data_IF_169093990061
#
_entry.id   IF_169093990061
#
_cell.length_a   1.000
_cell.length_b   1.000
_cell.length_c   1.000
_cell.angle_alpha   90.00
_cell.angle_beta   90.00
_cell.angle_gamma   90.00
#
_symmetry.space_group_name_H-M   'P 1'
#
loop_
_entity.id
_entity.type
_entity.pdbx_description
1 polymer ?
#
# COMPACT_ATOMS: atom_id res chain seq x y z
N UNK A 1 38.96 -36.17 -24.32
CA UNK A 1 38.05 -37.63 -23.39
C UNK A 1 36.60 -36.93 -22.80
N UNK A 2 35.54 -36.95 -24.01
CA UNK A 2 34.32 -36.39 -23.78
C UNK A 2 33.88 -38.05 -22.82
N UNK A 3 33.46 -37.28 -21.80
CA UNK A 3 32.47 -38.40 -20.69
C UNK A 3 31.13 -38.49 -21.36
N UNK A 4 30.58 -39.80 -22.05
CA UNK A 4 29.44 -39.77 -22.07
C UNK A 4 28.92 -40.08 -20.69
N UNK A 5 27.69 -38.88 -20.40
CA UNK A 5 27.01 -39.32 -19.76
C UNK A 5 25.95 -40.64 -19.79
N UNK A 6 25.81 -41.83 -18.57
CA UNK A 6 25.09 -42.61 -19.17
C UNK A 6 23.99 -42.99 -19.49
N UNK A 7 22.84 -43.02 -20.02
CA UNK A 7 21.56 -43.31 -20.59
C UNK A 7 20.86 -43.23 -19.19
N UNK A 8 21.10 -44.01 -18.28
CA UNK A 8 20.20 -44.69 -16.93
C UNK A 8 20.36 -43.34 -16.19
N UNK A 9 21.22 -42.26 -16.12
CA UNK A 9 21.44 -41.38 -15.01
C UNK A 9 20.68 -40.26 -16.01
N UNK A 10 20.14 -39.66 -17.42
CA UNK A 10 19.47 -39.32 -17.70
C UNK A 10 17.95 -39.58 -17.53
N UNK A 11 17.31 -41.02 -17.98
CA UNK A 11 16.32 -41.11 -17.83
C UNK A 11 15.97 -40.93 -16.10
N UNK A 12 16.81 -41.40 -14.99
CA UNK A 12 16.16 -40.98 -14.02
C UNK A 12 16.33 -39.70 -13.66
N UNK A 13 16.76 -38.42 -14.10
CA UNK A 13 16.61 -36.87 -14.10
C UNK A 13 15.61 -36.94 -14.52
N UNK A 14 14.96 -37.42 -16.04
CA UNK A 14 13.82 -36.85 -16.60
C UNK A 14 12.75 -37.52 -15.60
N UNK A 15 12.62 -38.21 -15.22
CA UNK A 15 11.42 -39.26 -14.16
C UNK A 15 11.56 -38.38 -13.14
N UNK A 16 11.93 -38.12 -12.52
CA UNK A 16 12.23 -36.81 -10.96
C UNK A 16 11.47 -35.66 -11.82
N UNK A 17 12.05 -35.62 -12.56
CA UNK A 17 11.92 -33.92 -13.23
C UNK A 17 10.29 -33.81 -13.42
N UNK A 18 9.88 -35.04 -14.34
CA UNK A 18 8.17 -35.23 -14.50
C UNK A 18 7.45 -35.74 -13.25
N UNK A 19 8.00 -36.08 -12.04
CA UNK A 19 7.17 -36.21 -11.14
C UNK A 19 7.08 -34.89 -10.31
N UNK A 20 8.32 -34.25 -10.16
CA UNK A 20 8.32 -32.80 -9.92
C UNK A 20 7.14 -31.80 -10.41
N UNK A 21 7.08 -31.58 -11.79
CA UNK A 21 6.00 -31.06 -12.61
C UNK A 21 4.88 -31.53 -12.03
N UNK A 22 4.61 -32.76 -12.30
CA UNK A 22 3.24 -33.43 -11.91
C UNK A 22 2.77 -32.98 -10.35
N UNK A 23 3.86 -32.55 -9.62
CA UNK A 23 3.14 -32.55 -8.16
C UNK A 23 3.36 -30.81 -7.80
N UNK A 24 3.45 -30.09 -9.16
CA UNK A 24 3.69 -28.56 -8.60
C UNK A 24 2.37 -27.87 -9.54
N UNK A 25 1.72 -26.77 -8.41
CA UNK A 25 0.73 -26.42 -8.47
C UNK A 25 1.56 -24.74 -8.84
N UNK A 26 1.10 -23.79 -9.81
CA UNK A 26 0.91 -22.59 -9.62
C UNK A 26 0.52 -21.89 -8.59
N UNK A 27 1.40 -21.25 -7.26
CA UNK A 27 0.46 -20.52 -6.16
C UNK A 27 0.10 -19.19 -6.61
N UNK A 28 -0.05 -18.88 -7.74
CA UNK A 28 -1.23 -17.87 -8.17
C UNK A 28 -2.08 -18.47 -8.79
N UNK A 29 -2.56 -19.33 -9.10
CA UNK A 29 -3.71 -20.30 -9.69
C UNK A 29 -3.67 -20.73 -9.15
N UNK A 30 -3.67 -21.37 -7.87
CA UNK A 30 -4.07 -22.00 -6.79
C UNK A 30 -4.91 -20.85 -5.45
N UNK A 31 -4.00 -19.99 -5.22
CA UNK A 31 -4.74 -18.71 -4.36
C UNK A 31 -5.52 -17.63 -4.85
N UNK A 32 -7.02 -18.38 -4.48
CA UNK A 32 -7.66 -17.04 -4.50
C UNK A 32 -8.49 -16.06 -3.15
N UNK A 33 -8.85 -14.42 -3.69
CA UNK A 33 -8.84 -13.65 -2.49
C UNK A 33 -10.57 -13.11 -2.87
N UNK A 34 -11.33 -13.43 -2.22
CA UNK A 34 -12.89 -12.98 -2.08
C UNK A 34 -12.96 -11.91 -0.88
N UNK A 35 -13.52 -11.22 -1.09
CA UNK A 35 -14.38 -10.15 -0.31
C UNK A 35 -15.74 -10.53 0.04
N UNK A 36 -16.65 -10.87 1.45
CA UNK A 36 -17.92 -10.97 1.70
C UNK A 36 -18.26 -9.88 2.67
N UNK A 37 -19.45 -9.78 2.09
CA UNK A 37 -20.60 -8.77 2.67
C UNK A 37 -21.30 -9.43 3.28
N UNK A 38 -21.43 -9.77 4.26
CA UNK A 38 -22.53 -11.00 4.93
C UNK A 38 -22.38 -12.60 3.99
N UNK A 39 -22.75 -13.16 3.77
CA UNK A 39 -22.96 -14.49 2.82
C UNK A 39 -22.37 -14.13 1.07
N UNK A 40 -22.47 -12.72 1.17
CA UNK A 40 -22.32 -12.93 -0.52
C UNK A 40 -20.87 -12.23 -0.67
N UNK A 41 -20.60 -12.53 -2.02
CA UNK A 41 -19.03 -12.77 -2.21
C UNK A 41 -19.34 -11.19 -3.23
N UNK A 42 -18.69 -10.05 -2.99
CA UNK A 42 -19.32 -8.34 -3.54
C UNK A 42 -17.91 -8.47 -4.73
N UNK A 43 -16.52 -9.17 -4.43
CA UNK A 43 -15.08 -8.63 -5.32
C UNK A 43 -14.75 -10.32 -5.01
N UNK A 44 -14.59 -10.95 -6.31
CA UNK A 44 -13.36 -12.05 -6.21
C UNK A 44 -11.79 -11.95 -7.07
N UNK A 45 -10.83 -11.93 -6.71
CA UNK A 45 -9.48 -11.67 -7.56
C UNK A 45 -8.62 -13.22 -6.84
N UNK A 46 -7.79 -12.91 -8.21
CA UNK A 46 -6.14 -13.52 -7.85
C UNK A 46 -5.42 -12.35 -7.35
N UNK A 47 -4.29 -13.12 -6.71
CA UNK A 47 -2.85 -12.34 -6.57
C UNK A 47 -2.18 -11.61 -8.25
N UNK A 48 -1.64 -10.51 -8.36
CA UNK A 48 -0.77 -10.70 -9.47
C UNK A 48 0.56 -11.04 -9.29
N UNK A 49 1.16 -11.51 -7.60
CA UNK A 49 2.21 -12.39 -7.99
C UNK A 49 2.42 -13.55 -6.22
N UNK A 50 3.16 -14.10 -6.42
CA UNK A 50 3.55 -14.77 -4.81
C UNK A 50 4.42 -14.92 -4.48
N UNK A 51 5.26 -14.76 -5.39
CA UNK A 51 6.82 -14.57 -4.84
C UNK A 51 7.21 -14.55 -3.69
N UNK A 52 6.87 -13.25 -3.15
CA UNK A 52 7.33 -13.36 -1.51
C UNK A 52 7.10 -14.05 -0.52
N UNK A 53 5.57 -15.04 -0.49
CA UNK A 53 5.18 -15.98 -0.31
C UNK A 53 5.39 -17.23 -0.43
N UNK A 54 5.77 -17.87 -1.98
CA UNK A 54 6.01 -18.85 -2.23
C UNK A 54 7.36 -19.08 -2.69
N UNK A 55 8.38 -18.03 -2.98
CA UNK A 55 9.71 -17.92 -3.80
C UNK A 55 8.90 -17.77 -5.03
N UNK A 56 10.37 -17.49 -5.79
CA UNK A 56 10.80 -16.85 -7.20
C UNK A 56 10.16 -17.25 -8.35
N UNK A 57 9.69 -18.80 -8.40
CA UNK A 57 8.92 -19.77 -8.99
C UNK A 57 7.66 -19.73 -8.60
N UNK A 58 6.70 -19.25 -7.76
CA UNK A 58 5.29 -18.46 -7.74
C UNK A 58 5.10 -20.71 -7.66
N UNK A 59 5.68 -21.40 -7.16
CA UNK A 59 4.71 -22.79 -7.21
C UNK A 59 4.98 -23.09 -5.96
N UNK A 60 4.05 -24.32 -5.70
CA UNK A 60 3.93 -25.00 -4.42
C UNK A 60 4.04 -26.28 -5.27
N UNK A 61 4.94 -27.06 -4.22
CA UNK A 61 5.55 -28.35 -4.41
C UNK A 61 4.58 -29.25 -3.19
N UNK A 62 4.68 -30.27 -3.82
CA UNK A 62 3.48 -31.65 -3.23
C UNK A 62 2.07 -31.72 -3.28
N UNK A 63 1.42 -31.14 -3.90
CA UNK A 63 -0.10 -30.90 -3.73
C UNK A 63 -0.55 -31.29 -4.85
N UNK A 64 -1.42 -32.05 -5.02
CA UNK A 64 -2.57 -32.02 -6.28
C UNK A 64 -4.10 -31.30 -5.96
N UNK A 65 -4.31 -30.69 -6.85
CA UNK A 65 -5.78 -30.09 -6.72
C UNK A 65 -6.08 -28.98 -5.47
N UNK A 66 -4.64 -28.46 -5.17
CA UNK A 66 -4.35 -27.53 -4.09
C UNK A 66 -5.51 -26.16 -4.31
N UNK A 67 -6.50 -25.91 -3.54
CA UNK A 67 -7.24 -24.85 -3.39
C UNK A 67 -6.43 -24.04 -2.17
N UNK A 68 -6.04 -22.53 -2.22
CA UNK A 68 -6.34 -22.52 -1.46
C UNK A 68 -7.11 -20.49 -1.27
N UNK A 69 -7.93 -20.39 -0.12
CA UNK A 69 -8.99 -19.53 -0.19
C UNK A 69 -9.06 -18.87 0.68
N UNK A 70 -8.32 -17.40 0.41
CA UNK A 70 -8.34 -15.92 1.21
C UNK A 70 -10.23 -15.61 1.24
N UNK A 71 -10.34 -15.42 2.54
CA UNK A 71 -11.93 -15.02 2.21
C UNK A 71 -11.88 -13.66 3.36
N UNK A 72 -11.68 -12.44 3.11
CA UNK A 72 -12.15 -11.59 3.95
C UNK A 72 -13.36 -10.70 4.22
N UNK A 73 -13.46 -9.78 5.47
CA UNK A 73 -15.08 -9.69 5.85
C UNK A 73 -14.78 -8.00 5.08
N UNK A 74 -16.05 -7.69 4.27
CA UNK A 74 -16.13 -6.50 3.35
C UNK A 74 -15.45 -5.51 4.68
N UNK A 75 -16.23 -4.99 5.15
CA UNK A 75 -16.05 -3.85 5.86
C UNK A 75 -14.97 -3.85 6.74
N UNK A 76 -13.87 -4.55 7.28
CA UNK A 76 -12.86 -4.40 8.23
C UNK A 76 -11.80 -5.25 7.94
N UNK A 77 -11.48 -6.04 6.70
CA UNK A 77 -10.91 -6.95 6.02
C UNK A 77 -10.85 -8.56 7.02
N UNK A 78 -11.22 -8.67 7.86
CA UNK A 78 -11.57 -10.16 8.82
C UNK A 78 -11.11 -11.03 8.26
N UNK A 79 -10.08 -12.05 8.41
CA UNK A 79 -9.45 -13.05 7.39
C UNK A 79 -10.24 -14.38 7.90
N UNK A 80 -10.50 -14.93 6.84
CA UNK A 80 -10.57 -16.66 6.82
C UNK A 80 -9.55 -16.98 5.78
N UNK A 81 -8.59 -18.38 5.87
CA UNK A 81 -7.85 -18.75 5.38
C UNK A 81 -7.97 -20.23 5.19
N UNK A 82 -8.89 -21.03 4.09
CA UNK A 82 -8.87 -22.40 3.69
C UNK A 82 -8.01 -23.26 2.98
N UNK A 83 -7.55 -24.15 3.31
CA UNK A 83 -6.27 -24.61 2.11
C UNK A 83 -6.79 -26.37 1.95
N UNK A 84 -6.94 -26.42 0.94
CA UNK A 84 -7.20 -27.81 0.59
C UNK A 84 -6.63 -28.80 -0.41
N UNK A 85 -6.35 -29.49 -0.68
CA UNK A 85 -6.28 -30.32 -1.90
C UNK A 85 -6.41 -31.99 -2.24
N UNK A 86 -6.23 -32.31 -3.06
CA UNK A 86 -7.03 -33.79 -3.57
C UNK A 86 -5.89 -34.56 -3.35
N UNK A 87 -4.27 -34.79 -3.59
CA UNK A 87 -3.36 -35.52 -3.27
C UNK A 87 -2.01 -34.64 -2.44
N UNK A 88 -1.46 -35.52 -1.43
CA UNK A 88 -0.33 -35.19 -0.99
C UNK A 88 1.41 -35.82 -1.03
N UNK A 89 1.76 -35.63 -1.56
CA UNK A 89 3.06 -36.05 -1.89
C UNK A 89 3.83 -36.92 -0.64
N UNK A 90 3.58 -38.20 -0.79
CA UNK A 90 4.03 -39.08 0.23
C UNK A 90 5.50 -38.70 0.56
N UNK A 91 6.16 -38.17 1.76
CA UNK A 91 7.36 -38.26 1.72
C UNK A 91 8.95 -38.91 1.34
N UNK A 92 9.30 -38.67 0.30
CA UNK A 92 10.54 -39.72 -0.03
C UNK A 92 11.99 -38.98 0.51
N UNK A 93 12.84 -39.98 1.44
CA UNK A 93 13.80 -39.17 1.73
C UNK A 93 13.69 -37.76 2.75
N UNK A 94 14.51 -36.86 2.16
CA UNK A 94 14.47 -35.55 3.10
C UNK A 94 13.06 -34.54 1.87
N UNK A 95 12.65 -35.09 0.76
CA UNK A 95 11.98 -34.32 -0.15
C UNK A 95 10.62 -34.46 0.08
N UNK A 96 9.65 -33.39 0.79
CA UNK A 96 8.40 -32.82 1.11
C UNK A 96 8.16 -32.17 0.61
N UNK A 97 6.66 -32.28 0.74
CA UNK A 97 5.35 -31.52 0.28
C UNK A 97 5.78 -29.83 0.97
N UNK A 98 5.59 -28.91 0.00
CA UNK A 98 5.63 -27.45 1.02
C UNK A 98 4.94 -27.11 1.83
N UNK A 99 5.55 -26.37 3.25
CA UNK A 99 4.57 -25.95 4.33
C UNK A 99 4.19 -24.38 3.82
N UNK A 100 2.96 -24.96 3.26
CA UNK A 100 2.14 -23.84 3.19
C UNK A 100 1.54 -22.82 4.05
N UNK A 101 1.30 -23.07 5.57
CA UNK A 101 0.86 -22.66 6.18
C UNK A 101 1.91 -21.73 6.94
N UNK A 102 3.34 -22.42 7.09
CA UNK A 102 4.44 -21.89 7.12
C UNK A 102 4.65 -21.05 6.81
N UNK A 103 4.63 -20.73 5.35
CA UNK A 103 4.96 -19.63 4.00
C UNK A 103 4.18 -18.56 4.74
N UNK A 104 2.75 -18.61 5.19
CA UNK A 104 1.71 -17.71 5.24
C UNK A 104 1.86 -17.14 6.37
N UNK A 105 2.15 -17.81 8.14
CA UNK A 105 2.38 -17.47 8.59
C UNK A 105 2.91 -15.88 9.14
N UNK A 106 3.90 -15.29 8.59
CA UNK A 106 4.54 -13.93 8.40
C UNK A 106 3.42 -13.12 7.31
N UNK A 107 2.49 -13.41 6.98
CA UNK A 107 2.01 -12.49 6.09
C UNK A 107 0.23 -12.45 6.96
N UNK A 108 -0.25 -13.20 7.22
CA UNK A 108 -1.47 -13.31 7.71
C UNK A 108 -1.58 -13.45 9.12
N UNK A 109 -2.65 -12.55 9.83
CA UNK A 109 -2.91 -12.95 11.17
C UNK A 109 -3.14 -14.60 11.27
N UNK A 110 -2.84 -14.87 12.33
CA UNK A 110 -2.97 -16.41 13.29
C UNK A 110 -4.79 -16.59 13.23
N UNK A 111 -5.32 -15.56 13.81
CA UNK A 111 -6.88 -15.60 13.37
C UNK A 111 -7.77 -16.14 12.12
N UNK A 112 -6.57 -15.74 10.99
CA UNK A 112 -7.16 -16.64 9.79
C UNK A 112 -7.19 -18.06 10.02
N UNK A 113 -7.03 -18.85 10.71
CA UNK A 113 -6.89 -20.14 10.58
C UNK A 113 -7.43 -20.66 12.27
N UNK A 114 -8.01 -19.90 12.83
CA UNK A 114 -8.45 -20.15 14.03
C UNK A 114 -9.93 -21.28 13.59
N UNK A 115 -10.46 -20.96 12.75
CA UNK A 115 -11.96 -21.54 12.73
C UNK A 115 -11.69 -22.11 10.95
N UNK A 116 -12.11 -23.66 10.98
CA UNK A 116 -12.97 -24.15 9.97
C UNK A 116 -13.87 -23.52 8.78
N UNK A 117 -14.63 -23.22 9.63
CA UNK A 117 -16.03 -22.16 8.79
C UNK A 117 -15.62 -21.20 8.65
N UNK A 118 -15.85 -20.79 6.93
CA UNK A 118 -15.83 -19.10 6.73
C UNK A 118 -16.65 -18.46 7.50
N UNK A 119 -17.42 -19.13 7.41
CA UNK A 119 -18.97 -18.21 8.15
C UNK A 119 -18.48 -18.13 9.56
N UNK A 120 -18.32 -18.94 10.52
CA UNK A 120 -17.95 -18.65 12.05
C UNK A 120 -16.97 -17.11 11.94
N UNK A 121 -15.54 -17.67 11.41
CA UNK A 121 -14.98 -16.82 10.98
C UNK A 121 -15.13 -15.41 10.69
N UNK A 122 -15.59 -15.05 9.63
CA UNK A 122 -15.92 -13.62 9.05
C UNK A 122 -17.30 -12.85 10.48
N UNK A 123 -18.24 -14.20 10.89
CA UNK A 123 -19.19 -13.67 11.88
C UNK A 123 -18.77 -12.29 12.54
N UNK A 124 -18.75 -11.12 12.71
CA UNK A 124 -19.38 -9.63 13.36
C UNK A 124 -20.19 -9.18 13.84
N UNK A 125 -20.56 -9.42 14.95
CA UNK A 125 -21.66 -9.08 15.89
C UNK A 125 -21.84 -7.71 15.74
N UNK A 126 -21.15 -7.00 15.95
CA UNK A 126 -20.90 -5.19 15.45
C UNK A 126 -21.25 -4.88 14.22
N UNK A 127 -20.80 -5.92 12.90
CA UNK A 127 -20.64 -5.22 11.89
C UNK A 127 -21.56 -4.45 11.21
N UNK A 128 -22.70 -4.14 11.85
CA UNK A 128 -23.84 -3.26 11.44
C UNK A 128 -23.33 -1.63 11.96
N UNK A 129 -22.95 -1.82 13.28
CA UNK A 129 -22.36 -0.75 13.75
C UNK A 129 -21.06 -0.17 13.42
N UNK A 130 -20.39 -0.81 12.59
CA UNK A 130 -19.09 -0.69 11.80
C UNK A 130 -18.98 0.80 11.34
N UNK A 131 -18.14 1.72 11.14
CA UNK A 131 -17.58 2.80 10.99
C UNK A 131 -16.38 2.69 10.54
N UNK A 132 -15.29 2.71 9.15
CA UNK A 132 -14.02 2.91 9.25
C UNK A 132 -13.73 3.96 10.66
N UNK A 133 -12.05 3.37 10.81
CA UNK A 133 -11.67 4.39 11.77
C UNK A 133 -11.37 5.87 11.98
N UNK A 134 -10.76 6.21 12.46
CA UNK A 134 -10.57 7.81 12.23
C UNK A 134 -11.42 8.40 12.05
N UNK A 135 -10.81 9.65 10.84
CA UNK A 135 -11.64 10.95 10.22
C UNK A 135 -12.11 10.68 9.01
N UNK A 136 -13.72 11.05 8.80
CA UNK A 136 -14.26 11.11 7.10
C UNK A 136 -13.26 12.20 6.06
N UNK A 137 -12.64 11.88 5.23
CA UNK A 137 -12.02 13.55 4.48
C UNK A 137 -12.84 13.84 3.42
N UNK A 138 -13.48 12.90 2.82
CA UNK A 138 -14.34 12.91 1.30
C UNK A 138 -15.26 11.87 0.92
N UNK A 139 -16.11 12.65 0.40
CA UNK A 139 -17.46 11.84 0.11
C UNK A 139 -17.74 11.63 -1.44
N UNK A 140 -18.06 11.46 -2.05
CA UNK A 140 -18.41 11.49 -3.66
C UNK A 140 -19.11 10.22 -4.27
N UNK A 141 -19.76 10.07 -5.59
CA UNK A 141 -20.51 9.41 -5.87
C UNK A 141 -19.79 9.10 -7.41
N UNK A 142 -19.80 7.86 -7.82
CA UNK A 142 -19.11 7.13 -9.30
C UNK A 142 -20.51 6.34 -9.18
N UNK A 143 -21.56 6.33 -10.54
CA UNK A 143 -21.95 5.89 -11.36
C UNK A 143 -23.45 5.43 -10.05
N UNK A 144 -23.81 6.08 -9.35
CA UNK A 144 -25.02 6.18 -8.88
C UNK A 144 -24.29 5.25 -7.21
N UNK A 145 -23.37 4.98 -6.98
CA UNK A 145 -22.66 4.35 -5.96
C UNK A 145 -21.93 5.43 -5.20
N UNK A 146 -22.45 5.41 -3.45
CA UNK A 146 -21.61 6.30 -2.58
C UNK A 146 -19.93 5.89 -1.88
N UNK A 147 -19.32 6.53 -1.95
CA UNK A 147 -18.13 6.52 -1.69
C UNK A 147 -16.96 7.32 -0.88
N UNK A 148 -16.64 6.85 0.44
CA UNK A 148 -16.08 7.40 1.52
C UNK A 148 -14.73 7.19 1.68
N UNK A 149 -13.88 8.38 1.81
CA UNK A 149 -12.28 7.84 1.79
C UNK A 149 -12.06 8.29 3.48
N UNK A 150 -11.66 7.66 4.36
CA UNK A 150 -10.90 7.87 5.60
C UNK A 150 -9.65 7.64 5.99
N UNK A 151 -9.54 8.78 7.27
CA UNK A 151 -8.02 8.68 7.75
C UNK A 151 -7.99 8.25 8.91
N UNK A 152 -6.96 7.95 9.60
CA UNK A 152 -6.77 6.96 10.98
C UNK A 152 -5.25 6.71 10.83
N UNK A 153 -4.60 7.06 12.09
CA UNK A 153 -2.90 6.77 12.62
C UNK A 153 -3.48 5.30 12.94
N UNK A 154 -2.19 4.75 12.42
CA UNK A 154 -1.68 2.98 12.62
C UNK A 154 -1.57 2.45 14.53
N UNK A 155 -1.22 4.24 15.39
CA UNK A 155 -1.69 4.15 16.62
C UNK A 155 -3.42 3.54 17.57
N UNK A 156 -4.28 4.05 16.06
CA UNK A 156 -5.57 3.48 16.84
C UNK A 156 -5.73 2.16 16.67
N UNK A 157 -6.75 1.45 17.23
CA UNK A 157 -6.46 0.04 17.48
C UNK A 157 -7.24 -0.42 16.24
N UNK A 158 -8.22 0.14 15.73
CA UNK A 158 -8.94 -0.26 15.18
C UNK A 158 -8.32 -0.47 13.39
N UNK A 159 -7.61 1.14 13.39
CA UNK A 159 -6.95 1.04 12.09
C UNK A 159 -5.39 0.07 11.92
N UNK A 160 -5.24 -0.34 13.33
CA UNK A 160 -3.91 -1.43 13.31
C UNK A 160 -4.41 -3.09 13.05
N UNK A 161 -5.42 -2.89 13.56
CA UNK A 161 -6.28 -4.20 13.06
C UNK A 161 -6.18 -4.29 11.31
N UNK A 162 -7.34 -3.19 10.93
CA UNK A 162 -7.11 -3.48 9.14
C UNK A 162 -5.87 -3.24 8.87
N UNK A 163 -5.13 -2.95 9.08
CA UNK A 163 -3.35 -2.62 8.41
C UNK A 163 -2.80 -4.40 8.57
N UNK A 164 -3.23 -4.95 9.38
CA UNK A 164 -2.62 -6.47 9.69
C UNK A 164 -3.92 -7.30 8.86
N UNK A 165 -5.23 -7.25 8.65
CA UNK A 165 -5.62 -7.90 8.03
C UNK A 165 -5.25 -7.37 6.44
N UNK A 166 -4.78 -6.17 6.23
CA UNK A 166 -4.69 -6.36 4.70
C UNK A 166 -2.96 -6.58 4.11
N UNK A 167 -2.31 -6.82 5.09
CA UNK A 167 -0.96 -6.67 5.28
C UNK A 167 -0.26 -7.63 3.85
N UNK A 168 -1.08 -9.10 4.22
CA UNK A 168 -0.80 -10.00 3.16
C UNK A 168 -1.48 -9.40 1.35
N UNK A 169 -1.79 -8.66 1.50
CA UNK A 169 -2.05 -7.89 0.07
C UNK A 169 -1.31 -6.93 -0.52
N UNK A 170 0.11 -6.55 0.44
CA UNK A 170 0.84 -5.78 0.32
C UNK A 170 1.86 -6.42 -0.94
N UNK A 171 2.37 -7.50 -0.41
CA UNK A 171 3.15 -8.21 -1.38
C UNK A 171 2.63 -8.79 -2.49
N UNK A 172 1.41 -9.25 -2.88
CA UNK A 172 0.25 -9.88 -4.06
C UNK A 172 0.52 -8.79 -4.49
N UNK A 173 0.42 -7.96 -4.46
CA UNK A 173 0.00 -6.62 -5.25
C UNK A 173 1.10 -5.44 -5.77
N UNK A 174 1.96 -5.30 -4.45
CA UNK A 174 3.16 -4.05 -5.08
C UNK A 174 4.36 -5.02 -4.67
N UNK A 175 5.14 -4.88 -6.14
CA UNK A 175 6.98 -5.19 -5.93
C UNK A 175 7.43 -4.53 -5.14
N UNK A 176 8.04 -5.38 -4.36
CA UNK A 176 8.83 -4.81 -3.55
C UNK A 176 8.07 -4.52 -1.65
N UNK A 177 7.06 -4.60 -1.88
CA UNK A 177 6.17 -4.57 -0.73
C UNK A 177 6.47 -5.40 0.63
N UNK A 178 6.55 -4.48 1.34
CA UNK A 178 6.87 -5.01 3.10
C UNK A 178 5.68 -5.10 3.55
N UNK A 179 5.70 -5.99 4.77
CA UNK A 179 4.67 -5.83 6.04
C UNK A 179 5.31 -4.68 6.77
N UNK A 180 4.41 -3.90 7.45
CA UNK A 180 4.38 -2.77 8.02
C UNK A 180 4.75 -3.63 9.60
N UNK A 181 5.88 -3.46 10.44
CA UNK A 181 6.53 -3.48 11.95
C UNK A 181 6.20 -2.42 13.02
N UNK A 182 4.98 -2.57 13.54
CA UNK A 182 4.71 -1.62 14.93
C UNK A 182 5.13 -1.89 15.81
N UNK A 183 6.20 -2.63 15.96
CA UNK A 183 6.69 -3.02 17.53
C UNK A 183 6.56 -2.09 18.62
N UNK A 184 7.06 -0.69 17.96
CA UNK A 184 7.21 0.22 18.81
C UNK A 184 6.36 1.19 18.68
N UNK A 185 5.40 1.60 19.97
CA UNK A 185 4.21 3.10 19.82
C UNK A 185 4.73 4.00 19.05
N UNK A 186 6.21 4.91 19.08
CA UNK A 186 6.30 5.93 18.41
C UNK A 186 6.34 5.64 16.71
N UNK A 187 6.87 4.91 16.41
CA UNK A 187 6.61 4.33 14.87
C UNK A 187 4.80 4.21 14.37
N UNK A 188 3.73 3.42 14.92
CA UNK A 188 2.38 3.72 14.88
C UNK A 188 2.10 4.94 14.61
N UNK A 189 2.32 6.20 15.71
CA UNK A 189 1.93 7.08 15.50
C UNK A 189 2.57 8.19 14.61
N UNK A 190 3.81 7.46 13.29
CA UNK A 190 4.30 7.93 12.43
C UNK A 190 3.37 7.57 11.04
N UNK A 191 2.87 6.49 11.23
CA UNK A 191 2.04 5.78 10.18
C UNK A 191 0.65 6.54 9.63
N UNK A 192 0.03 6.45 9.30
CA UNK A 192 -1.14 7.31 8.62
C UNK A 192 -1.72 6.16 7.61
N UNK A 193 -2.47 5.62 8.32
CA UNK A 193 -3.90 4.88 7.25
C UNK A 193 -4.61 5.53 6.46
N UNK A 194 -5.14 5.81 5.20
CA UNK A 194 -5.88 6.40 4.14
C UNK A 194 -7.12 4.87 3.70
N UNK A 195 -8.25 5.19 4.12
CA UNK A 195 -9.01 3.74 3.25
C UNK A 195 -9.77 4.52 2.50
N UNK A 196 -10.31 3.50 1.66
CA UNK A 196 -11.11 3.90 0.74
C UNK A 196 -12.53 3.03 1.03
N UNK A 197 -14.07 3.07 0.64
CA UNK A 197 -14.81 2.19 1.10
C UNK A 197 -16.11 2.96 -0.08
N UNK A 198 -16.73 1.63 -0.61
CA UNK A 198 -18.14 1.50 -1.01
C UNK A 198 -19.03 1.43 0.12
N UNK A 199 -20.42 2.60 0.10
CA UNK A 199 -21.12 2.54 0.91
C UNK A 199 -22.12 2.20 0.27
N UNK A 200 -23.34 0.95 1.09
CA UNK A 200 -24.45 0.71 0.46
C UNK A 200 -24.88 0.55 1.85
N UNK A 201 -26.20 1.53 2.42
CA UNK A 201 -27.02 1.23 3.32
C UNK A 201 -28.40 0.38 2.93
N UNK A 202 -29.01 0.25 2.01
CA UNK A 202 -29.92 -0.79 1.40
C UNK A 202 -30.23 -2.06 2.44
N UNK A 203 -29.23 -2.88 2.54
CA UNK A 203 -29.33 -4.48 3.16
C UNK A 203 -29.24 -4.39 5.04
N UNK A 204 -30.47 -4.45 5.77
CA UNK A 204 -30.05 -4.34 6.87
C UNK A 204 -29.16 -5.23 7.35
N UNK A 205 -29.05 -5.70 8.98
CA UNK A 205 -28.44 -6.08 9.52
C UNK A 205 -26.83 -6.55 9.50
N UNK A 206 -26.06 -5.89 8.19
CA UNK A 206 -24.84 -5.88 7.97
C UNK A 206 -24.29 -4.47 8.01
N UNK A 207 -22.91 -4.75 7.99
CA UNK A 207 -21.96 -3.51 7.27
C UNK A 207 -22.62 -2.59 6.00
N UNK A 208 -22.75 -1.47 5.98
CA UNK A 208 -22.68 -0.53 4.96
C UNK A 208 -21.49 -0.70 3.95
N UNK A 209 -20.25 -0.52 4.72
CA UNK A 209 -19.31 -0.99 4.07
C UNK A 209 -18.67 -1.46 3.16
N UNK A 210 -18.01 -1.48 2.48
CA UNK A 210 -17.58 -2.48 1.83
C UNK A 210 -15.88 -1.79 1.07
N UNK A 211 -15.11 -2.41 1.28
CA UNK A 211 -13.40 -1.85 0.71
C UNK A 211 -13.05 -1.53 -0.20
N UNK A 212 -12.34 -0.78 -0.98
CA UNK A 212 -12.21 -0.65 -1.98
C UNK A 212 -10.20 -0.32 -2.18
N UNK A 213 -9.96 0.16 -1.45
CA UNK A 213 -8.96 0.30 -1.47
C UNK A 213 -8.33 1.10 0.15
N UNK A 214 -6.51 1.16 -0.15
CA UNK A 214 -5.54 2.03 1.00
C UNK A 214 -4.58 2.53 0.49
N UNK A 215 -4.11 3.47 1.03
CA UNK A 215 -3.16 4.20 1.10
C UNK A 215 -2.51 4.27 2.50
N UNK A 216 -1.24 4.16 2.48
CA UNK A 216 0.19 4.47 3.99
C UNK A 216 0.69 5.52 3.39
N UNK A 217 1.10 6.78 4.68
CA UNK A 217 2.07 7.08 4.57
C UNK A 217 2.59 7.09 5.83
N UNK A 218 4.26 7.32 5.83
CA UNK A 218 4.60 7.30 7.03
C UNK A 218 5.95 8.82 7.15
N UNK A 219 5.69 9.32 7.96
CA UNK A 219 6.19 11.11 8.32
C UNK A 219 7.47 11.03 8.83
N UNK A 220 8.83 11.25 8.14
CA UNK A 220 9.77 11.53 8.25
C UNK A 220 10.06 12.97 8.81
N UNK A 221 11.17 13.44 10.17
CA UNK A 221 11.53 14.17 10.65
C UNK A 221 12.39 14.79 9.54
N UNK A 222 12.55 16.04 8.97
CA UNK A 222 13.59 16.77 8.30
C UNK A 222 14.12 18.14 9.48
N UNK A 223 15.41 18.20 8.44
CA UNK A 223 16.09 19.32 9.28
C UNK A 223 15.20 20.65 8.77
N UNK A 224 14.68 21.60 9.72
CA UNK A 224 14.66 23.03 9.06
C UNK A 224 15.50 23.71 8.28
N UNK A 225 15.22 24.96 7.09
CA UNK A 225 15.73 25.35 6.38
C UNK A 225 16.80 26.37 7.08
N UNK A 226 18.19 26.08 6.66
CA UNK A 226 19.14 26.87 7.44
C UNK A 226 19.53 28.08 7.29
N UNK A 227 18.85 28.23 6.22
CA UNK A 227 18.85 29.64 5.57
C UNK A 227 17.49 30.47 6.26
N UNK A 228 16.99 30.34 6.52
CA UNK A 228 15.18 31.19 6.91
C UNK A 228 14.66 29.59 7.82
N UNK A 229 15.17 29.80 9.08
CA UNK A 229 14.45 29.01 9.79
C UNK A 229 12.89 29.78 10.59
N UNK A 230 12.39 28.89 10.86
CA UNK A 230 10.82 29.52 11.48
C UNK A 230 11.34 29.35 12.76
N UNK A 231 9.66 30.36 14.13
CA UNK A 231 10.06 30.44 14.83
C UNK A 231 10.02 29.10 15.58
N UNK A 232 9.46 28.02 15.70
CA UNK A 232 9.20 26.75 15.98
C UNK A 232 10.78 25.68 15.51
N UNK A 233 11.40 26.63 14.76
CA UNK A 233 12.69 25.83 14.31
C UNK A 233 13.85 26.25 15.06
N UNK A 234 14.14 27.39 15.57
CA UNK A 234 14.55 28.09 16.35
C UNK A 234 14.91 27.84 17.21
N UNK A 235 13.63 27.52 18.20
CA UNK A 235 12.91 26.54 19.35
C UNK A 235 13.62 25.49 19.44
N UNK A 236 14.28 24.66 18.77
CA UNK A 236 15.08 22.97 18.36
C UNK A 236 16.22 23.71 18.34
N UNK A 237 16.85 24.65 18.00
CA UNK A 237 18.27 25.49 17.94
C UNK A 237 18.79 25.50 19.35
N UNK A 238 17.91 26.49 19.75
CA UNK A 238 18.17 27.60 20.91
C UNK A 238 18.24 27.47 22.47
N UNK A 239 18.43 25.74 22.75
CA UNK A 239 18.85 25.49 24.00
C UNK A 239 20.08 25.17 24.01
N UNK A 240 20.76 26.11 25.09
CA UNK A 240 22.14 25.72 25.39
C UNK A 240 22.70 24.65 26.65
N UNK A 241 22.02 23.61 26.35
CA UNK A 241 21.97 22.11 27.14
C UNK A 241 23.01 21.22 26.14
N UNK A 242 23.97 21.02 26.97
CA UNK A 242 25.10 19.90 25.85
C UNK A 242 25.03 18.77 26.01
N UNK A 243 23.34 17.87 26.51
CA UNK A 243 23.11 16.64 26.75
C UNK A 243 22.11 16.07 25.84
N UNK A 244 22.39 15.06 25.24
CA UNK A 244 21.75 14.32 23.94
C UNK A 244 20.55 13.36 24.42
N UNK A 245 20.98 13.51 26.08
CA UNK A 245 19.79 12.87 26.73
C UNK A 245 18.60 13.78 27.13
N UNK A 246 18.48 14.65 26.77
CA UNK A 246 17.47 15.96 26.88
C UNK A 246 16.72 15.78 25.53
N UNK A 247 17.78 15.92 24.57
CA UNK A 247 16.98 15.85 23.38
C UNK A 247 15.51 14.32 23.21
N UNK A 248 16.54 13.39 23.07
CA UNK A 248 15.81 12.14 23.77
C UNK A 248 14.90 12.13 24.56
N UNK A 249 14.77 12.80 25.59
CA UNK A 249 13.54 12.18 26.53
C UNK A 249 12.66 13.44 25.78
N UNK A 250 12.65 14.64 24.92
CA UNK A 250 11.88 14.64 24.19
C UNK A 250 10.96 14.04 23.26
N UNK A 251 11.69 13.04 22.53
CA UNK A 251 11.36 12.04 21.28
C UNK A 251 10.39 10.97 22.70
N UNK A 252 10.80 10.80 23.60
CA UNK A 252 10.09 10.02 24.57
C UNK A 252 8.85 10.03 24.92
N UNK A 253 7.52 9.25 25.07
CA UNK A 253 6.10 10.46 25.14
C UNK A 253 5.70 9.72 26.71
N UNK A 254 6.87 9.30 27.25
CA UNK A 254 6.55 9.70 28.85
C UNK A 254 7.09 10.46 29.26
N UNK A 255 8.32 10.85 28.93
CA UNK A 255 8.72 12.00 29.94
C UNK A 255 8.80 13.77 28.89
N UNK A 256 7.31 13.94 27.94
CA UNK A 256 7.59 15.13 27.36
C UNK A 256 6.60 16.36 28.61
N UNK A 257 6.12 15.95 29.93
CA UNK A 257 5.32 17.06 30.19
C UNK A 257 6.17 17.82 30.92
N UNK A 258 7.32 17.98 30.65
CA UNK A 258 8.21 18.99 31.64
C UNK A 258 8.32 20.15 31.14
N UNK A 259 9.20 20.65 29.99
CA UNK A 259 9.75 21.83 29.45
C UNK A 259 9.48 22.82 28.85
N UNK A 260 8.43 22.26 27.80
CA UNK A 260 8.46 23.24 26.62
C UNK A 260 6.80 23.64 25.97
N UNK A 261 6.54 25.15 26.23
CA UNK A 261 5.10 25.31 25.76
C UNK A 261 4.86 25.84 24.07
N UNK A 262 5.85 25.00 23.69
CA UNK A 262 6.50 25.37 22.15
C UNK A 262 5.92 24.38 21.12
N UNK A 263 5.93 22.91 21.97
CA UNK A 263 6.04 21.53 20.79
C UNK A 263 5.30 20.62 21.69
N UNK A 264 3.99 19.63 21.29
CA UNK A 264 3.35 18.73 22.45
C UNK A 264 3.59 17.40 21.55
N UNK A 265 4.31 17.73 20.08
CA UNK A 265 4.67 16.19 19.78
C UNK A 265 5.93 16.34 18.83
N UNK A 266 6.55 15.15 18.59
CA UNK A 266 7.23 15.16 17.75
C UNK A 266 7.22 15.02 16.12
N UNK A 267 5.47 14.73 16.10
CA UNK A 267 5.21 15.17 14.77
C UNK A 267 4.89 16.71 14.42
N UNK A 268 4.73 17.52 15.04
CA UNK A 268 4.82 18.93 14.47
C UNK A 268 6.29 19.63 14.57
N UNK A 269 7.13 18.69 14.52
CA UNK A 269 8.44 19.07 13.55
C UNK A 269 8.01 19.13 12.34
N UNK A 270 9.38 19.77 11.45
CA UNK A 270 9.14 20.11 10.13
C UNK A 270 9.69 18.67 9.50
N UNK A 271 8.94 18.09 8.77
CA UNK A 271 8.62 16.79 8.35
C UNK A 271 8.13 16.47 6.91
N UNK A 272 9.24 15.51 6.06
CA UNK A 272 8.38 15.02 4.94
C UNK A 272 7.52 13.81 5.43
N UNK A 273 6.34 14.11 3.98
CA UNK A 273 5.38 12.92 4.51
C UNK A 273 6.22 11.93 3.25
N UNK A 274 5.73 10.67 2.92
CA UNK A 274 6.42 9.66 2.01
C UNK A 274 4.92 8.40 2.21
N UNK A 275 4.75 8.75 0.92
CA UNK A 275 3.21 7.93 0.71
C UNK A 275 3.71 6.29 0.57
N UNK A 276 3.86 5.14 0.99
CA UNK A 276 4.68 3.83 0.95
C UNK A 276 4.05 2.77 0.14
N UNK A 277 2.69 2.44 0.37
CA UNK A 277 1.83 1.46 -0.15
C UNK A 277 0.74 2.09 -0.57
N UNK A 278 0.29 1.94 -1.43
CA UNK A 278 -1.05 2.27 -2.48
C UNK A 278 -1.85 1.00 -3.34
N UNK A 279 -2.88 0.70 -2.89
CA UNK A 279 -3.79 -0.30 -3.56
C UNK A 279 -5.03 -0.05 -3.74
N UNK A 280 -5.57 -0.08 -4.65
CA UNK A 280 -7.03 -0.42 -5.37
C UNK A 280 -6.94 -1.73 -5.64
N UNK A 281 -7.40 -2.38 -4.93
CA UNK A 281 -8.61 -3.73 -5.12
C UNK A 281 -8.72 -4.40 -6.83
N UNK A 282 -8.32 -5.17 -7.12
CA UNK A 282 -8.49 -5.30 -8.89
C UNK A 282 -10.04 -5.14 -9.50
N UNK A 283 -10.77 -5.53 -8.86
CA UNK A 283 -12.37 -5.64 -9.40
C UNK A 283 -13.00 -4.05 -9.19
N UNK A 284 -11.94 -2.70 -8.73
CA UNK A 284 -12.02 -1.65 -8.39
C UNK A 284 -10.76 -0.83 -9.69
N UNK A 285 -10.58 -1.19 -10.30
CA UNK A 285 -9.39 -0.60 -10.87
C UNK A 285 -10.10 0.03 -12.16
N UNK A 286 -9.35 1.05 -12.46
CA UNK A 286 -10.03 1.51 -14.01
C UNK A 286 -11.17 2.34 -14.12
N UNK A 287 -11.75 2.59 -13.05
CA UNK A 287 -12.94 3.64 -12.64
C UNK A 287 -12.70 4.70 -11.94
N UNK A 288 -10.89 5.10 -11.81
CA UNK A 288 -10.81 6.54 -10.84
C UNK A 288 -10.70 6.72 -9.64
N UNK A 289 -11.15 5.72 -8.97
CA UNK A 289 -10.54 5.68 -7.71
C UNK A 289 -9.70 5.67 -6.88
N UNK A 290 -8.33 5.39 -7.95
CA UNK A 290 -6.94 5.07 -7.85
C UNK A 290 -6.65 7.42 -7.56
N UNK A 291 -7.31 8.00 -8.76
CA UNK A 291 -6.87 9.34 -8.65
C UNK A 291 -7.24 10.10 -7.31
N UNK A 292 -8.78 9.26 -6.83
CA UNK A 292 -9.63 9.90 -6.07
C UNK A 292 -9.29 9.99 -4.66
N UNK A 293 -8.76 8.42 -4.55
CA UNK A 293 -8.14 8.65 -3.34
C UNK A 293 -6.52 9.34 -3.24
N UNK A 294 -6.04 9.32 -4.28
CA UNK A 294 -5.06 9.79 -4.45
C UNK A 294 -4.83 11.49 -3.94
N UNK A 295 -5.78 12.06 -4.85
CA UNK A 295 -5.71 13.47 -4.64
C UNK A 295 -6.02 13.88 -3.39
N UNK A 296 -7.35 12.47 -2.42
CA UNK A 296 -7.33 13.04 -1.25
C UNK A 296 -6.68 13.25 -0.06
N UNK A 297 -5.44 12.24 -0.20
CA UNK A 297 -4.86 11.57 0.38
C UNK A 297 -3.50 12.71 0.40
N UNK A 298 -2.98 13.30 -0.71
CA UNK A 298 -2.21 14.81 -1.30
C UNK A 298 -2.63 15.69 -0.46
N UNK A 299 -3.86 16.10 -0.35
CA UNK A 299 -4.50 17.32 0.13
C UNK A 299 -4.32 17.34 1.74
N UNK A 300 -4.77 15.85 2.43
CA UNK A 300 -4.41 15.31 3.70
C UNK A 300 -2.74 16.06 4.19
N UNK A 301 -2.26 15.32 3.16
CA UNK A 301 -0.95 15.73 3.25
C UNK A 301 -0.19 16.92 3.74
N UNK A 302 -0.44 17.48 2.38
CA UNK A 302 0.67 18.86 2.02
C UNK A 302 -0.45 20.32 3.15
N UNK A 303 -1.53 19.61 4.04
CA UNK A 303 -2.13 20.79 4.50
C UNK A 303 -1.88 21.44 5.98
N UNK A 304 -1.21 20.76 6.52
CA UNK A 304 0.09 21.06 7.90
C UNK A 304 0.98 21.80 7.35
N UNK A 305 0.93 22.90 8.20
CA UNK A 305 2.22 23.67 7.74
C UNK A 305 3.69 22.98 8.30
N UNK A 306 3.78 21.68 8.92
CA UNK A 306 5.17 21.48 9.03
C UNK A 306 5.11 20.51 8.04
N UNK A 307 4.89 20.74 6.99
CA UNK A 307 4.66 19.17 5.97
C UNK A 307 6.08 20.19 4.69
N UNK A 308 7.02 19.78 4.84
CA UNK A 308 7.95 20.57 3.77
C UNK A 308 8.26 20.11 2.37
N UNK A 309 7.47 18.48 2.82
CA UNK A 309 8.02 18.10 1.61
C UNK A 309 7.05 16.74 0.84
N UNK A 310 6.00 16.24 0.15
CA UNK A 310 5.32 15.41 -0.02
C UNK A 310 6.32 14.26 -1.26
N UNK A 311 6.67 12.81 -0.67
CA UNK A 311 7.51 11.84 -1.55
C UNK A 311 6.82 10.59 -1.99
N UNK A 312 7.04 9.79 -2.74
CA UNK A 312 6.56 8.61 -2.60
C UNK A 312 8.21 7.31 -2.90
N UNK A 313 7.15 6.17 -1.94
CA UNK A 313 8.65 5.21 -1.89
C UNK A 313 8.19 4.46 -3.30
N UNK A 314 9.44 4.25 -4.28
CA UNK A 314 9.53 3.08 -5.30
C UNK A 314 8.07 3.53 -6.24
N UNK A 315 8.04 4.21 -6.51
CA UNK A 315 6.51 4.13 -7.31
C UNK A 315 6.92 3.52 -8.45
N UNK A 316 5.62 2.90 -9.11
CA UNK A 316 5.75 2.11 -10.33
C UNK A 316 4.81 2.80 -11.34
N UNK A 317 5.46 2.89 -12.62
CA UNK A 317 4.54 3.33 -13.54
C UNK A 317 3.14 4.48 -13.81
N UNK A 318 2.53 3.26 -13.13
CA UNK A 318 1.01 3.02 -13.35
C UNK A 318 1.04 4.63 -11.71
N UNK A 319 1.59 4.37 -11.07
CA UNK A 319 0.90 5.40 -9.82
C UNK A 319 1.92 6.55 -10.60
N UNK A 320 2.65 6.76 -11.24
CA UNK A 320 3.73 8.06 -11.51
C UNK A 320 2.68 8.38 -12.51
N UNK A 321 2.04 7.53 -13.81
CA UNK A 321 0.97 8.33 -14.70
C UNK A 321 -0.03 8.86 -13.77
N UNK A 322 -0.74 8.46 -12.89
CA UNK A 322 -2.00 8.80 -11.79
C UNK A 322 -1.47 10.16 -11.31
N UNK A 323 -0.23 9.76 -10.58
CA UNK A 323 0.33 11.03 -9.43
C UNK A 323 0.74 12.52 -10.94
N UNK A 324 1.44 12.41 -11.93
CA UNK A 324 1.60 13.24 -12.68
C UNK A 324 0.04 14.26 -13.16
N UNK A 325 -0.76 13.08 -13.35
CA UNK A 325 -1.86 13.85 -14.21
C UNK A 325 -2.85 14.39 -12.77
N UNK A 326 -2.51 13.70 -11.97
CA UNK A 326 -2.91 14.92 -10.46
C UNK A 326 -2.88 15.78 -9.88
N UNK A 327 -1.32 15.87 -9.78
CA UNK A 327 -0.69 17.04 -9.44
C UNK A 327 -0.73 17.78 -10.95
N UNK A 328 -0.49 17.88 -11.92
CA UNK A 328 -0.83 18.29 -13.01
C UNK A 328 -1.85 19.19 -12.95
N UNK A 329 -3.24 18.94 -12.61
CA UNK A 329 -4.86 19.12 -12.62
C UNK A 329 -4.81 20.29 -11.41
N UNK A 330 -4.46 19.57 -10.43
CA UNK A 330 -4.39 20.68 -9.15
C UNK A 330 -3.35 22.05 -9.36
N UNK A 331 -1.94 21.56 -10.14
CA UNK A 331 -1.19 22.99 -10.25
C UNK A 331 -1.93 23.91 -11.66
N UNK A 332 -2.95 23.31 -12.25
CA UNK A 332 -3.18 24.18 -13.07
C UNK A 332 -4.47 24.81 -12.64
N UNK A 333 -5.25 24.12 -11.84
CA UNK A 333 -6.06 24.88 -10.54
C UNK A 333 -5.99 25.53 -9.36
N UNK A 334 -5.00 25.72 -9.14
CA UNK A 334 -4.27 26.38 -7.64
C UNK A 334 -3.25 27.13 -8.00
N UNK A 335 -2.67 27.08 -9.19
CA UNK A 335 -1.41 28.30 -9.49
C UNK A 335 -1.63 28.98 -10.53
N UNK A 336 -2.16 30.22 -10.66
CA UNK A 336 -2.45 30.97 -11.93
C UNK A 336 -1.14 31.30 -13.04
N UNK A 337 0.27 31.19 -12.18
CA UNK A 337 1.37 31.34 -13.43
C UNK A 337 1.28 29.70 -14.25
N UNK A 338 1.08 28.88 -13.42
CA UNK A 338 0.80 27.52 -14.23
C UNK A 338 -0.47 26.98 -15.00
N UNK A 339 -0.98 28.05 -14.67
CA UNK A 339 -2.65 27.89 -15.51
C UNK A 339 -2.07 28.49 -16.62
N UNK A 340 -1.07 29.57 -16.58
CA UNK A 340 -0.86 30.81 -17.98
C UNK A 340 -0.25 30.00 -18.60
N UNK A 341 0.75 28.85 -18.54
CA UNK A 341 1.66 27.50 -19.20
C UNK A 341 0.60 27.33 -20.31
N UNK A 342 1.21 27.23 -21.81
CA UNK A 342 0.48 27.04 -22.69
C UNK A 342 1.89 26.50 -23.57
N UNK A 343 1.50 25.13 -23.84
CA UNK A 343 2.43 24.87 -24.97
C UNK A 343 2.33 24.94 -26.52
N UNK A 344 3.14 25.57 -27.00
CA UNK A 344 2.88 26.00 -28.49
C UNK A 344 2.98 25.19 -29.75
N UNK A 345 2.13 24.01 -30.26
CA UNK A 345 1.84 23.15 -30.55
C UNK A 345 2.20 23.26 -31.91
N UNK A 346 2.27 24.50 -32.56
CA UNK A 346 2.65 24.97 -34.00
C UNK A 346 4.41 26.01 -34.25
N UNK A 347 5.04 24.85 -34.14
CA UNK A 347 6.63 25.12 -34.05
C UNK A 347 6.78 25.06 -35.81
N UNK A 348 7.45 25.91 -36.37
CA UNK A 348 8.05 26.06 -37.47
C UNK A 348 8.90 24.21 -37.89
N UNK A 349 8.51 24.17 -38.83
CA UNK A 349 8.98 22.38 -39.19
C UNK A 349 10.36 23.52 -39.37
N UNK A 350 10.93 23.78 -40.15
CA UNK A 350 12.00 24.71 -40.70
C UNK A 350 12.99 24.82 -39.11
N UNK A 351 12.50 24.92 -38.08
CA UNK A 351 13.68 24.70 -37.18
C UNK A 351 13.69 23.18 -35.83
N UNK A 352 13.16 22.07 -36.72
CA UNK A 352 12.80 21.25 -36.02
C UNK A 352 13.93 19.99 -37.26
N UNK A 353 15.47 20.80 -37.35
CA UNK A 353 16.05 19.37 -38.14
C UNK A 353 16.47 18.84 -36.78
N UNK A 354 17.08 17.70 -37.30
CA UNK A 354 17.85 16.75 -36.47
C UNK A 354 19.31 16.98 -36.17
N UNK A 355 19.89 18.23 -36.66
CA UNK A 355 20.94 18.07 -36.11
C UNK A 355 20.82 19.96 -35.60
N UNK A 356 20.19 20.04 -35.87
CA UNK A 356 19.55 21.18 -34.65
C UNK A 356 19.01 21.08 -33.21
N UNK A 357 19.33 22.21 -31.91
CA UNK A 357 19.24 22.08 -30.63
C UNK A 357 17.09 21.93 -30.87
N UNK A 358 16.61 21.71 -30.35
CA UNK A 358 14.96 21.91 -29.89
C UNK A 358 14.99 23.16 -29.41
N UNK A 359 13.88 24.00 -30.34
CA UNK A 359 13.66 25.27 -29.92
C UNK A 359 12.81 25.66 -28.71
N UNK A 360 13.19 25.33 -27.68
CA UNK A 360 12.49 25.27 -26.17
C UNK A 360 11.93 26.42 -26.35
N UNK A 361 11.73 27.57 -26.40
CA UNK A 361 11.44 28.85 -26.51
C UNK A 361 10.22 29.14 -27.35
N UNK A 362 10.29 28.36 -28.69
CA UNK A 362 9.24 28.68 -29.42
C UNK A 362 8.43 27.50 -28.52
N UNK A 363 8.79 26.47 -27.60
CA UNK A 363 7.44 25.57 -27.06
C UNK A 363 7.15 26.15 -25.81
N UNK A 364 7.60 26.71 -24.94
CA UNK A 364 7.12 27.61 -24.01
C UNK A 364 7.83 28.90 -23.89
N UNK A 365 7.43 30.01 -23.58
CA UNK A 365 7.52 31.32 -23.75
C UNK A 365 8.68 31.95 -22.62
N UNK A 366 9.37 32.86 -22.74
CA UNK A 366 10.72 32.61 -22.31
C UNK A 366 10.43 33.49 -20.91
N UNK A 367 9.58 34.23 -20.86
CA UNK A 367 9.06 34.80 -19.28
C UNK A 367 8.66 33.86 -18.44
N UNK A 368 7.69 32.65 -18.76
CA UNK A 368 7.56 31.35 -18.10
C UNK A 368 8.74 30.61 -17.98
N UNK A 369 9.50 30.42 -18.34
CA UNK A 369 11.07 29.71 -18.02
C UNK A 369 11.91 30.33 -16.75
N UNK A 370 11.31 32.01 -16.92
CA UNK A 370 11.98 32.67 -15.71
C UNK A 370 11.29 32.66 -13.87
N UNK A 371 10.36 32.32 -14.07
CA UNK A 371 9.80 32.29 -12.78
C UNK A 371 9.55 30.84 -12.39
N UNK A 372 10.08 29.38 -13.27
CA UNK A 372 9.83 28.61 -13.08
C UNK A 372 11.80 27.80 -12.35
N UNK A 373 12.43 28.91 -12.07
CA UNK A 373 13.83 28.52 -11.64
C UNK A 373 14.24 29.15 -10.43
#
# INVERSE_FOLDING_TARGET
MSGSESPENSELVSAIQDQVEEWSTSSNDALHISLYRGDKVVSDFGPACTYPIFGEEEVVFGYRGLDMSLSLAAHNLRPHMDISWTEQFPQLGDIKASDIRGALDDFIPQSAFATKSRAEALADPNATNFTPPGTLLHTYTHEGRKYEIWKATLSEDGAREIMENAQILVPMFIEGGTIIALDEPWVADRWTLFTLYQVDKRLANISPYTFVGFSTSYRVFTLPDRREPAENDLALLQHNESDMDAILRRWNSKTANEDTHLLKSPLELPSRERISQFLIIPTHQGEGHGARLYDTVFKSLISPDNVCELTVEDPNEAFDDMRDTCDLTWLRKNNDDFASLAIKTKIDSAKLKATENIPVDDIVSGDAKATAR
#
